data_IF_636806006167
#
_entry.id   IF_636806006167
#
_cell.length_a   1.000
_cell.length_b   1.000
_cell.length_c   1.000
_cell.angle_alpha   90.00
_cell.angle_beta   90.00
_cell.angle_gamma   90.00
#
_symmetry.space_group_name_H-M   'P 1'
#
loop_
_entity.id
_entity.type
_entity.pdbx_description
1 polymer ?
#
# COMPACT_ATOMS: atom_id res chain seq x y z
N UNK A 1 -6.44 -28.35 10.28
CA UNK A 1 -7.46 -27.00 10.48
C UNK A 1 -7.02 -26.39 11.10
N UNK A 2 -6.33 -27.01 12.24
CA UNK A 2 -5.34 -25.74 13.70
C UNK A 2 -4.39 -24.63 13.03
N UNK A 3 -3.76 -24.87 12.29
CA UNK A 3 -2.65 -24.14 11.25
C UNK A 3 -3.49 -22.99 10.85
N UNK A 4 -4.38 -22.81 10.23
CA UNK A 4 -5.67 -21.91 9.56
C UNK A 4 -5.72 -20.95 10.49
N UNK A 5 -6.19 -21.57 11.46
CA UNK A 5 -7.05 -20.63 12.80
C UNK A 5 -5.81 -19.80 13.61
N UNK A 6 -4.49 -20.39 13.92
CA UNK A 6 -3.72 -19.64 14.04
C UNK A 6 -2.85 -18.42 13.10
N UNK A 7 -2.93 -18.83 11.77
CA UNK A 7 -2.85 -17.31 10.49
C UNK A 7 -3.65 -16.02 10.73
N UNK A 8 -5.19 -16.64 11.39
CA UNK A 8 -6.47 -15.53 11.27
C UNK A 8 -6.06 -15.03 13.17
N UNK A 9 -5.55 -15.61 14.21
CA UNK A 9 -5.41 -15.09 15.32
C UNK A 9 -4.50 -13.61 15.55
N UNK A 10 -5.42 -12.59 15.35
CA UNK A 10 -4.71 -11.03 15.42
C UNK A 10 -4.33 -10.79 16.46
N UNK A 11 -4.25 -11.77 17.50
CA UNK A 11 -3.34 -11.83 18.82
C UNK A 11 -2.21 -12.68 18.57
N UNK A 12 -2.04 -13.47 18.16
CA UNK A 12 -0.59 -13.80 18.21
C UNK A 12 0.53 -12.97 17.40
N UNK A 13 1.62 -12.34 17.66
CA UNK A 13 2.31 -11.89 17.29
C UNK A 13 2.80 -12.56 15.81
N UNK A 14 3.78 -11.80 15.03
CA UNK A 14 4.39 -12.72 13.73
C UNK A 14 5.37 -12.62 13.83
N UNK A 15 6.34 -12.23 14.84
CA UNK A 15 7.53 -11.86 15.04
C UNK A 15 8.19 -11.32 16.83
N UNK A 16 9.31 -12.55 17.00
CA UNK A 16 10.12 -11.57 18.42
C UNK A 16 10.06 -10.13 18.28
N UNK A 17 9.37 -9.81 19.50
CA UNK A 17 9.19 -8.27 19.35
C UNK A 17 8.49 -7.47 18.48
N UNK A 18 7.41 -8.20 17.47
CA UNK A 18 6.51 -7.55 16.81
C UNK A 18 5.56 -7.48 17.52
N UNK A 19 4.46 -5.48 17.05
CA UNK A 19 3.43 -6.06 17.47
C UNK A 19 2.03 -6.31 16.83
N UNK A 20 2.40 -6.66 15.51
CA UNK A 20 1.72 -7.07 14.47
C UNK A 20 1.09 -8.17 14.34
N UNK A 21 -0.09 -8.53 14.02
CA UNK A 21 -0.30 -10.10 13.47
C UNK A 21 -0.32 -10.36 12.18
N UNK A 22 0.05 -11.71 11.20
CA UNK A 22 -0.12 -12.06 10.14
C UNK A 22 -1.42 -11.70 9.41
N UNK A 23 -2.27 -11.74 9.94
CA UNK A 23 -3.74 -11.34 9.27
C UNK A 23 -3.96 -9.58 9.14
N UNK A 24 -3.30 -9.23 10.53
CA UNK A 24 -3.17 -7.37 10.32
C UNK A 24 -2.10 -7.05 9.14
N UNK A 25 -1.01 -7.63 9.32
CA UNK A 25 0.09 -7.26 8.47
C UNK A 25 -0.68 -7.60 6.54
N UNK A 26 -1.45 -8.60 6.24
CA UNK A 26 -2.10 -8.98 4.86
C UNK A 26 -3.13 -8.04 5.01
N UNK A 27 -4.06 -7.44 5.70
CA UNK A 27 -5.26 -6.24 5.09
C UNK A 27 -4.66 -5.28 4.75
N UNK A 28 -3.25 -4.53 5.78
CA UNK A 28 -2.68 -3.67 5.96
C UNK A 28 -1.79 -3.54 4.41
N UNK A 29 -1.46 -4.58 3.92
CA UNK A 29 -0.64 -4.66 2.79
C UNK A 29 -1.45 -4.85 1.62
N UNK A 30 -3.09 -5.18 1.64
CA UNK A 30 -4.13 -5.10 0.73
C UNK A 30 -4.16 -3.91 0.49
N UNK A 31 -4.22 -3.34 1.46
CA UNK A 31 -5.05 -1.65 1.29
C UNK A 31 -4.20 -0.90 0.89
N UNK A 32 -2.49 -1.15 0.82
CA UNK A 32 -1.32 -0.70 0.39
C UNK A 32 -1.66 -0.56 -1.62
N UNK A 33 -1.70 -1.99 -1.75
CA UNK A 33 -2.17 -2.58 -3.00
C UNK A 33 -3.30 -1.76 -3.77
N UNK A 34 -4.62 -2.03 -3.22
CA UNK A 34 -5.98 -1.81 -3.52
C UNK A 34 -5.95 -0.12 -4.44
N UNK A 35 -5.38 0.46 -3.34
CA UNK A 35 -5.23 2.30 -3.18
C UNK A 35 -5.61 3.16 -4.19
N UNK A 36 -4.91 4.17 -5.04
CA UNK A 36 -5.37 4.79 -6.07
C UNK A 36 -5.47 4.00 -6.98
N UNK A 37 -4.64 2.75 -7.39
CA UNK A 37 -4.89 2.38 -8.69
C UNK A 37 -5.83 1.56 -9.14
N UNK A 38 -6.56 1.12 -8.20
CA UNK A 38 -8.25 0.85 -8.25
C UNK A 38 -8.73 1.70 -9.28
N UNK A 39 -8.78 2.77 -8.89
CA UNK A 39 -9.73 3.86 -9.66
C UNK A 39 -9.13 4.31 -11.14
N UNK A 40 -7.98 3.67 -11.92
CA UNK A 40 -7.53 4.27 -12.99
C UNK A 40 -7.86 2.41 -13.74
N UNK A 41 -8.17 1.61 -12.76
CA UNK A 41 -8.31 0.03 -13.62
C UNK A 41 -9.55 0.03 -14.44
N UNK A 42 -10.44 0.51 -14.74
CA UNK A 42 -11.63 0.45 -15.62
C UNK A 42 -10.95 1.62 -16.63
N UNK A 43 -10.32 2.57 -17.06
CA UNK A 43 -9.83 3.36 -17.69
C UNK A 43 -8.65 2.45 -18.78
N UNK A 44 -7.93 1.55 -18.05
CA UNK A 44 -7.32 0.77 -18.76
C UNK A 44 -7.72 -0.75 -19.45
N UNK A 45 -8.70 -0.61 -19.09
CA UNK A 45 -9.30 -2.26 -19.38
C UNK A 45 -10.21 -1.20 -21.05
N UNK A 46 -10.40 -0.21 -20.73
CA UNK A 46 -11.44 0.54 -21.50
C UNK A 46 -10.63 0.55 -22.82
N UNK A 47 -8.97 0.69 -22.49
CA UNK A 47 -8.15 1.02 -23.61
C UNK A 47 -7.51 -0.06 -24.19
N UNK A 48 -7.09 -0.83 -23.40
CA UNK A 48 -6.64 -2.11 -23.89
C UNK A 48 -6.94 -3.42 -23.97
N UNK A 49 -8.65 -2.97 -24.00
CA UNK A 49 -9.67 -3.79 -24.51
C UNK A 49 -9.78 -5.27 -23.14
N UNK A 50 -10.94 -5.69 -22.93
CA UNK A 50 -10.96 -6.87 -21.71
C UNK A 50 -10.11 -7.83 -22.02
N UNK A 51 -9.80 -8.96 -22.89
CA UNK A 51 -8.99 -9.50 -23.39
C UNK A 51 -7.39 -9.35 -22.52
N UNK A 52 -7.16 -8.78 -23.24
CA UNK A 52 -5.47 -7.31 -23.13
C UNK A 52 -5.72 -7.33 -21.85
N UNK A 53 -6.12 -6.62 -21.42
CA UNK A 53 -6.50 -6.27 -19.90
C UNK A 53 -6.49 -7.64 -18.48
N UNK A 54 -7.05 -8.49 -18.79
CA UNK A 54 -7.13 -9.63 -17.88
C UNK A 54 -5.64 -10.51 -17.92
N UNK A 55 -5.00 -10.37 -19.44
CA UNK A 55 -3.80 -10.89 -19.19
C UNK A 55 -2.46 -10.19 -18.53
N UNK A 56 -2.69 -8.71 -18.92
CA UNK A 56 -1.77 -7.75 -18.35
C UNK A 56 -1.89 -8.05 -16.98
N UNK A 57 -3.34 -7.85 -16.51
CA UNK A 57 -3.24 -8.08 -14.90
C UNK A 57 -2.85 -9.23 -14.20
N UNK A 58 -3.06 -10.59 -15.09
CA UNK A 58 -2.58 -11.40 -14.32
C UNK A 58 -1.04 -11.70 -14.32
N UNK A 59 -0.58 -10.88 -15.15
CA UNK A 59 1.13 -11.28 -15.94
C UNK A 59 1.75 -10.31 -14.39
N UNK A 60 1.21 -9.08 -14.02
CA UNK A 60 1.40 -8.12 -12.85
C UNK A 60 1.28 -8.92 -11.71
N UNK A 61 0.05 -9.44 -11.84
CA UNK A 61 -0.11 -10.54 -10.15
C UNK A 61 0.75 -11.46 -9.77
N UNK A 62 0.89 -11.89 -11.19
CA UNK A 62 2.42 -12.99 -10.91
C UNK A 62 3.57 -12.79 -10.51
N UNK A 63 3.97 -11.37 -11.54
CA UNK A 63 5.10 -11.11 -10.79
C UNK A 63 5.37 -10.31 -9.77
N UNK A 64 4.15 -9.71 -9.13
CA UNK A 64 4.10 -9.49 -7.61
C UNK A 64 4.58 -10.28 -6.90
N UNK A 65 3.95 -11.56 -6.88
CA UNK A 65 3.88 -12.72 -6.16
C UNK A 65 4.85 -13.53 -6.12
N UNK A 66 5.49 -13.80 -7.25
CA UNK A 66 7.25 -14.02 -7.36
C UNK A 66 8.15 -13.39 -6.84
N UNK A 67 7.75 -11.73 -6.80
CA UNK A 67 8.61 -10.49 -6.14
C UNK A 67 8.73 -10.49 -4.68
N UNK A 68 7.45 -10.89 -4.28
CA UNK A 68 7.10 -11.50 -3.06
C UNK A 68 7.76 -12.26 -2.08
N UNK A 69 7.94 -13.57 -3.01
CA UNK A 69 8.22 -14.50 -2.55
C UNK A 69 10.11 -14.55 -2.08
N UNK A 70 10.83 -13.65 -3.44
CA UNK A 70 11.99 -13.74 -3.23
C UNK A 70 12.44 -12.76 -2.49
N UNK A 71 11.91 -11.85 -1.83
CA UNK A 71 11.98 -10.67 -0.98
C UNK A 71 11.91 -11.74 0.75
N UNK A 72 10.74 -12.40 0.59
CA UNK A 72 10.25 -12.85 2.13
C UNK A 72 11.41 -13.68 2.44
N UNK A 73 12.23 -14.63 1.42
CA UNK A 73 13.04 -15.78 1.39
C UNK A 73 14.64 -14.54 1.93
N UNK A 74 14.56 -13.69 1.39
CA UNK A 74 16.05 -12.94 1.66
C UNK A 74 15.76 -12.33 3.10
N UNK A 75 14.37 -11.85 3.01
CA UNK A 75 14.14 -11.51 4.91
C UNK A 75 14.81 -12.42 6.04
N UNK A 76 14.44 -13.67 5.58
CA UNK A 76 15.12 -14.63 6.25
C UNK A 76 16.84 -14.76 6.44
N UNK A 77 17.08 -14.48 5.55
CA UNK A 77 18.60 -14.76 5.22
C UNK A 77 19.38 -13.58 5.90
N UNK A 78 18.90 -12.22 5.97
CA UNK A 78 19.29 -10.84 6.45
C UNK A 78 18.80 -10.99 7.98
N UNK A 79 17.94 -11.57 8.49
CA UNK A 79 17.56 -11.48 9.61
C UNK A 79 16.83 -10.18 10.11
N UNK A 80 16.13 -10.57 11.16
CA UNK A 80 15.37 -9.45 11.60
C UNK A 80 15.50 -8.47 12.72
N UNK A 81 15.27 -7.12 12.50
CA UNK A 81 14.43 -6.33 11.52
C UNK A 81 14.81 -6.27 10.36
N UNK A 82 14.37 -6.61 9.37
CA UNK A 82 15.27 -7.00 8.03
C UNK A 82 14.17 -5.55 7.09
N UNK A 83 15.15 -4.72 6.77
CA UNK A 83 14.41 -3.55 5.71
C UNK A 83 14.97 -3.62 4.28
N UNK A 84 14.54 -2.82 3.26
CA UNK A 84 14.64 -3.37 2.25
C UNK A 84 16.45 -2.53 1.84
N UNK A 85 16.89 -1.73 2.65
CA UNK A 85 17.92 -1.51 2.50
C UNK A 85 19.02 -2.41 3.48
N UNK A 86 18.59 -3.00 4.28
CA UNK A 86 19.42 -4.07 4.87
C UNK A 86 19.34 -5.30 4.33
N UNK A 87 18.86 -5.58 3.61
CA UNK A 87 18.44 -6.77 2.65
C UNK A 87 19.58 -6.20 1.14
N UNK A 88 19.58 -5.09 0.64
CA UNK A 88 19.73 -4.47 -0.67
C UNK A 88 21.73 -4.27 0.16
N UNK A 89 22.33 -3.91 1.40
CA UNK A 89 23.26 -4.28 1.55
C UNK A 89 24.20 -5.15 1.48
N UNK A 90 23.17 -6.19 1.98
CA UNK A 90 23.62 -7.76 2.19
C UNK A 90 23.88 -8.16 0.59
N UNK A 91 23.05 -7.96 -0.27
CA UNK A 91 22.98 -8.22 -1.55
C UNK A 91 23.76 -7.81 -2.91
N UNK A 92 24.15 -6.02 -2.61
CA UNK A 92 24.73 -5.34 -3.70
C UNK A 92 25.11 -4.40 -2.74
N UNK A 93 26.42 -4.00 -1.62
CA UNK A 93 26.55 -3.15 -0.78
C UNK A 93 26.57 -1.63 -1.58
N UNK A 94 27.23 -1.68 -2.82
CA UNK A 94 27.14 -0.54 -3.72
C UNK A 94 25.82 -0.27 -4.22
N UNK A 95 25.02 -0.81 -4.45
CA UNK A 95 23.41 -0.38 -5.11
C UNK A 95 22.65 -0.60 -3.85
N UNK A 96 22.72 -0.21 -2.69
CA UNK A 96 21.61 -0.46 -1.80
C UNK A 96 21.06 1.29 -1.90
N UNK A 97 21.98 2.43 -1.22
CA UNK A 97 21.20 3.88 -2.06
C UNK A 97 20.45 3.58 -3.54
N UNK A 98 20.38 3.14 -4.36
CA UNK A 98 19.65 3.16 -5.42
C UNK A 98 18.39 2.74 -4.80
N UNK A 99 18.39 1.31 -4.57
CA UNK A 99 17.21 0.79 -3.36
C UNK A 99 16.28 1.47 -2.86
N UNK A 100 17.53 2.41 -1.64
CA UNK A 100 16.47 3.67 -0.64
C UNK A 100 15.78 4.87 -1.85
N UNK A 101 16.80 4.69 -2.71
CA UNK A 101 16.00 6.06 -3.56
C UNK A 101 14.79 5.91 -4.19
N UNK A 102 14.49 4.29 -4.98
CA UNK A 102 13.62 4.04 -6.01
C UNK A 102 12.27 4.02 -4.35
N UNK A 103 12.37 3.26 -3.34
CA UNK A 103 11.49 3.63 -2.27
C UNK A 103 10.94 4.78 -1.68
N UNK A 104 11.90 5.75 -1.84
CA UNK A 104 11.39 7.17 -1.40
C UNK A 104 10.65 7.68 -2.59
N UNK A 105 11.24 7.42 -3.83
CA UNK A 105 10.43 8.04 -4.98
C UNK A 105 9.11 7.33 -5.55
N UNK A 106 8.89 6.25 -5.32
CA UNK A 106 7.44 5.41 -4.94
C UNK A 106 6.89 5.93 -3.97
N UNK A 107 7.20 6.59 -2.83
CA UNK A 107 6.43 7.19 -1.99
C UNK A 107 6.26 8.32 -1.99
N UNK A 108 7.05 9.22 -2.87
CA UNK A 108 6.82 10.53 -2.68
C UNK A 108 5.44 10.31 -3.68
N UNK A 109 5.56 9.49 -5.02
CA UNK A 109 4.56 9.17 -6.10
C UNK A 109 3.26 8.96 -5.85
N UNK A 110 3.07 8.17 -4.87
CA UNK A 110 1.78 7.28 -4.70
C UNK A 110 1.45 8.79 -3.19
N UNK A 111 2.37 9.11 -2.22
CA UNK A 111 1.73 10.50 -1.77
C UNK A 111 1.04 11.97 -2.68
N UNK A 112 1.95 11.67 -3.63
CA UNK A 112 1.20 12.91 -4.74
C UNK A 112 -0.55 12.82 -5.56
N UNK A 113 -0.32 11.63 -5.91
CA UNK A 113 -1.46 10.96 -6.36
C UNK A 113 -2.77 10.27 -5.50
N UNK A 114 -2.47 10.18 -3.91
CA UNK A 114 -3.56 10.24 -3.12
C UNK A 114 -3.96 12.11 -3.06
N UNK A 115 -3.03 13.15 -3.09
CA UNK A 115 -3.17 14.31 -2.85
C UNK A 115 -4.20 15.18 -3.92
N UNK A 116 -3.47 14.58 -5.34
CA UNK A 116 -4.74 14.90 -5.95
C UNK A 116 -6.09 14.31 -6.43
N UNK A 117 -5.94 12.87 -6.14
CA UNK A 117 -7.48 12.63 -6.05
C UNK A 117 -8.20 13.23 -5.10
N UNK A 118 -7.65 13.16 -3.39
CA UNK A 118 -8.27 14.08 -2.58
C UNK A 118 -8.91 15.40 -3.34
N UNK A 119 -7.80 16.44 -3.67
CA UNK A 119 -8.43 17.59 -4.39
C UNK A 119 -9.14 17.56 -4.96
N UNK A 120 -9.43 16.39 -6.15
CA UNK A 120 -10.70 16.47 -7.44
C UNK A 120 -11.49 16.34 -6.41
N UNK A 121 -11.83 15.06 -5.62
CA UNK A 121 -12.83 15.10 -4.64
C UNK A 121 -12.99 16.28 -4.06
N UNK A 122 -12.63 16.95 -3.53
CA UNK A 122 -13.17 18.04 -2.74
C UNK A 122 -13.76 19.35 -3.68
N UNK A 123 -12.97 19.68 -4.59
CA UNK A 123 -13.57 20.58 -5.42
C UNK A 123 -14.65 20.61 -6.63
N UNK A 124 -14.76 18.83 -6.54
CA UNK A 124 -16.31 18.71 -7.30
C UNK A 124 -17.14 18.78 -6.14
N UNK A 125 -17.14 18.81 -5.37
CA UNK A 125 -18.22 19.19 -4.25
C UNK A 125 -18.44 20.32 -3.59
N UNK A 126 -17.43 21.01 -3.47
CA UNK A 126 -17.54 22.43 -3.15
C UNK A 126 -17.54 23.51 -3.94
N UNK A 127 -17.86 23.12 -5.22
CA UNK A 127 -17.77 24.27 -6.61
C UNK A 127 -16.65 25.66 -6.10
N UNK A 128 -15.16 24.68 -5.60
CA UNK A 128 -14.04 25.53 -4.94
C UNK A 128 -12.47 25.66 -5.93
N UNK A 129 -12.13 26.83 -5.61
CA UNK A 129 -11.00 27.12 -6.36
C UNK A 129 -10.23 25.77 -6.15
N UNK A 130 -9.26 24.94 -7.04
CA UNK A 130 -8.54 23.82 -6.61
C UNK A 130 -7.20 23.81 -5.87
N UNK A 131 -6.78 24.87 -6.06
CA UNK A 131 -5.65 25.44 -4.91
C UNK A 131 -5.63 26.03 -3.83
N UNK A 132 -6.68 26.32 -3.26
CA UNK A 132 -7.20 26.23 -1.64
C UNK A 132 -7.71 24.45 -1.09
N UNK A 133 -7.96 23.51 -1.86
CA UNK A 133 -7.65 22.58 -1.58
C UNK A 133 -6.56 21.44 -1.67
N UNK A 134 -5.69 22.13 -2.75
CA UNK A 134 -4.37 21.53 -2.39
C UNK A 134 -3.18 21.63 -1.24
N UNK A 135 -3.71 23.34 -0.71
CA UNK A 135 -3.09 23.69 0.29
C UNK A 135 -3.59 22.92 1.48
N UNK A 136 -4.58 22.70 1.90
CA UNK A 136 -5.72 22.09 2.82
C UNK A 136 -5.04 20.53 3.03
N UNK A 137 -5.43 19.91 1.79
CA UNK A 137 -5.06 18.49 2.00
C UNK A 137 -3.29 18.73 2.37
N UNK A 138 -2.48 18.86 1.62
CA UNK A 138 -0.99 19.21 2.20
C UNK A 138 -0.94 18.98 3.55
N UNK A 139 -1.16 20.49 3.92
CA UNK A 139 -1.30 21.07 5.69
C UNK A 139 -1.91 19.81 6.40
N UNK A 140 -2.85 19.06 6.17
CA UNK A 140 -3.40 17.90 7.01
C UNK A 140 -2.15 17.21 6.80
N UNK A 141 -2.01 16.65 5.59
CA UNK A 141 -1.21 14.75 5.25
C UNK A 141 0.11 15.45 6.09
N UNK A 142 0.66 16.70 5.81
CA UNK A 142 2.10 16.98 6.27
C UNK A 142 1.93 16.89 8.14
N UNK A 143 1.12 17.98 8.50
CA UNK A 143 0.61 17.38 10.11
C UNK A 143 0.69 16.04 10.98
N UNK A 144 -0.37 15.35 10.32
CA UNK A 144 -0.27 14.04 10.33
C UNK A 144 1.07 13.22 10.28
N UNK A 145 2.02 13.24 8.89
CA UNK A 145 3.26 12.90 8.59
C UNK A 145 4.25 12.84 9.95
N UNK A 146 4.04 14.04 10.79
CA UNK A 146 4.67 14.56 11.75
C UNK A 146 4.59 13.78 13.07
N UNK A 147 3.69 13.17 13.12
CA UNK A 147 2.81 12.10 14.74
C UNK A 147 3.71 11.06 15.19
N UNK A 148 4.45 10.90 15.79
CA UNK A 148 5.27 9.87 16.43
C UNK A 148 4.72 8.55 16.79
N UNK A 149 3.85 8.40 16.37
CA UNK A 149 2.94 7.48 17.10
C UNK A 149 1.85 7.23 15.71
N UNK A 150 2.15 5.58 14.93
CA UNK A 150 1.48 5.57 13.94
C UNK A 150 0.01 3.99 14.77
N UNK A 151 -0.32 3.98 15.79
CA UNK A 151 -1.32 3.37 16.98
C UNK A 151 -2.34 3.75 15.99
N UNK A 152 -2.86 4.96 15.42
CA UNK A 152 -4.35 5.49 14.94
C UNK A 152 -4.46 4.35 13.50
N UNK A 153 -3.33 3.96 13.03
CA UNK A 153 -3.51 3.83 11.56
C UNK A 153 -4.09 1.83 11.73
N UNK A 154 -4.13 0.98 12.56
CA UNK A 154 -4.88 0.25 12.30
C UNK A 154 -6.56 0.36 12.20
N UNK A 155 -6.96 1.48 13.05
CA UNK A 155 -8.41 1.88 13.14
C UNK A 155 -8.82 2.16 11.69
N UNK A 156 -8.06 3.34 10.83
CA UNK A 156 -7.78 3.45 9.81
C UNK A 156 -7.71 2.41 8.58
N UNK A 157 -6.97 1.89 8.63
CA UNK A 157 -6.72 0.25 8.11
C UNK A 157 -8.32 -0.29 7.70
N UNK A 158 -8.87 -0.42 9.08
CA UNK A 158 -10.04 -1.50 9.08
C UNK A 158 -11.12 -0.53 8.01
N UNK A 159 -11.02 0.95 8.78
CA UNK A 159 -12.21 2.02 7.96
C UNK A 159 -12.04 1.44 6.53
N UNK A 160 -10.61 2.01 5.94
CA UNK A 160 -10.37 1.54 4.63
C UNK A 160 -10.96 0.73 3.97
N UNK A 161 -10.69 -0.67 4.44
CA UNK A 161 -11.06 -1.74 3.70
C UNK A 161 -13.01 -1.99 3.94
N UNK A 162 -13.27 -1.10 4.31
CA UNK A 162 -14.92 -1.32 5.13
C UNK A 162 -15.70 -0.76 4.09
N UNK A 163 -14.97 0.38 3.52
CA UNK A 163 -15.40 1.72 2.53
C UNK A 163 -15.11 1.02 1.40
N UNK A 164 -13.65 0.55 0.93
CA UNK A 164 -13.79 -0.29 -0.24
C UNK A 164 -14.92 -0.89 -0.09
N UNK A 165 -15.07 -2.03 0.29
CA UNK A 165 -16.02 -3.14 0.38
C UNK A 165 -17.51 -2.67 0.02
N UNK A 166 -17.52 -1.34 0.70
CA UNK A 166 -19.09 -0.70 0.57
C UNK A 166 -18.80 0.06 -0.97
N UNK A 167 -17.58 0.67 -1.30
CA UNK A 167 -18.25 1.07 -2.88
C UNK A 167 -17.73 0.07 -4.08
N UNK A 168 -17.44 -1.44 -3.61
CA UNK A 168 -17.55 -2.48 -4.56
C UNK A 168 -18.88 -2.98 -4.21
N UNK A 169 -19.68 -2.96 -3.23
CA UNK A 169 -21.20 -3.19 -3.26
C UNK A 169 -21.94 -2.60 -4.11
N UNK A 170 -21.65 -0.60 -3.86
CA UNK A 170 -22.35 0.20 -4.68
C UNK A 170 -22.44 0.09 -6.14
N UNK A 171 -21.04 -0.28 -6.88
CA UNK A 171 -21.07 -0.32 -8.15
C UNK A 171 -21.56 -2.08 -8.42
N UNK A 172 -21.38 -2.47 -7.82
CA UNK A 172 -22.35 -3.84 -8.57
C UNK A 172 -23.65 -3.61 -8.74
#
# INVERSE_FOLDING_TARGET
ESRVASFVDVRVSSAPGGKASLFSSIINMANTILGSGLLSLPRAFSQAGMATGYILLVACASFNVITNIFISDLCVVAGRPASFKAIADQALPYFSIVADLSVIITALGSGCSYTIIAVDGFSNVADSERWYWVIVTLAIAGSLSCLKSLDALRLTSVAAVAILLFIMIVII
#
